data_IF_298262054701
#
_entry.id   IF_298262054701
#
_cell.length_a   1.000
_cell.length_b   1.000
_cell.length_c   1.000
_cell.angle_alpha   90.00
_cell.angle_beta   90.00
_cell.angle_gamma   90.00
#
_symmetry.space_group_name_H-M   'P 1'
#
loop_
_entity.id
_entity.type
_entity.pdbx_description
1 polymer ?
#
# COMPACT_ATOMS: atom_id res chain seq x y z
N UNK A 1 14.10 -3.83 23.14
CA UNK A 1 12.95 -2.45 23.73
C UNK A 1 11.45 -3.23 22.86
N UNK A 2 10.65 -3.50 23.69
CA UNK A 2 9.31 -4.00 23.06
C UNK A 2 8.65 -3.03 22.29
N UNK A 3 9.30 -2.98 20.84
CA UNK A 3 8.25 -2.24 20.01
C UNK A 3 6.92 -2.59 20.19
N UNK A 4 6.07 -1.78 20.46
CA UNK A 4 4.53 -2.08 20.51
C UNK A 4 4.06 -1.99 19.16
N UNK A 5 4.08 -2.68 18.51
CA UNK A 5 3.41 -3.62 16.72
C UNK A 5 2.05 -3.28 16.97
N UNK A 6 1.49 -1.99 17.25
CA UNK A 6 0.07 -1.78 17.57
C UNK A 6 0.62 -0.20 16.31
N UNK A 7 -0.45 -0.75 15.01
CA UNK A 7 -0.33 -0.03 13.88
C UNK A 7 -1.69 0.68 14.39
N UNK A 8 -2.04 1.77 14.51
CA UNK A 8 -2.89 2.80 14.35
C UNK A 8 -3.33 3.54 12.89
N UNK A 9 -2.55 3.46 11.82
CA UNK A 9 -2.43 4.10 10.69
C UNK A 9 -2.98 5.87 11.06
N UNK A 10 -2.11 6.46 11.89
CA UNK A 10 -2.84 8.07 12.40
C UNK A 10 -2.15 8.57 11.34
N UNK A 11 -2.66 10.48 11.34
CA UNK A 11 -1.72 11.35 10.16
C UNK A 11 -1.44 11.95 11.69
N UNK A 12 -0.28 12.48 11.78
CA UNK A 12 0.33 13.79 13.01
C UNK A 12 -0.43 15.06 12.33
N UNK A 13 -0.21 16.15 13.18
CA UNK A 13 -0.61 17.39 13.27
C UNK A 13 0.25 18.15 12.22
N UNK A 14 1.63 17.60 12.46
CA UNK A 14 2.62 18.34 11.41
C UNK A 14 2.81 17.76 10.19
N UNK A 15 2.23 16.53 9.80
CA UNK A 15 1.98 15.91 8.71
C UNK A 15 0.92 16.53 7.76
N UNK A 16 -0.23 16.93 8.73
CA UNK A 16 -1.71 17.10 8.17
C UNK A 16 -1.32 19.12 7.41
N UNK A 17 -0.35 19.58 8.86
CA UNK A 17 -0.04 20.91 7.99
C UNK A 17 0.77 21.08 7.09
N UNK A 18 1.79 19.92 6.75
CA UNK A 18 2.05 19.80 5.10
C UNK A 18 1.35 19.25 4.24
N UNK A 19 0.60 18.62 4.30
CA UNK A 19 -0.27 18.63 3.43
C UNK A 19 -1.49 19.22 3.00
N UNK A 20 -1.93 20.17 3.68
CA UNK A 20 -2.32 21.44 3.37
C UNK A 20 -1.59 22.33 2.26
N UNK A 21 0.14 22.39 2.69
CA UNK A 21 0.53 23.39 1.77
C UNK A 21 0.79 22.55 0.76
N UNK A 22 0.59 21.27 0.33
CA UNK A 22 0.84 20.58 -1.00
C UNK A 22 0.60 21.71 -2.39
N UNK A 23 -1.13 21.61 -2.32
CA UNK A 23 -1.74 22.35 -3.49
C UNK A 23 -1.01 23.28 -3.98
N UNK A 24 0.11 24.21 -3.34
CA UNK A 24 1.03 25.49 -3.63
C UNK A 24 2.02 24.99 -4.17
N UNK A 25 2.47 23.89 -3.47
CA UNK A 25 3.46 23.35 -4.52
C UNK A 25 3.62 22.59 -5.69
N UNK A 26 2.90 21.50 -5.71
CA UNK A 26 2.32 21.36 -7.12
C UNK A 26 2.02 22.47 -7.92
N UNK A 27 0.72 23.48 -7.51
CA UNK A 27 1.02 25.11 -8.58
C UNK A 27 2.05 25.77 -9.57
N UNK A 28 2.91 25.30 -8.23
CA UNK A 28 4.12 25.65 -8.92
C UNK A 28 5.09 24.97 -9.40
N UNK A 29 4.98 23.74 -9.09
CA UNK A 29 5.69 22.59 -9.99
C UNK A 29 5.50 22.56 -11.04
N UNK A 30 3.70 22.44 -11.01
CA UNK A 30 3.02 22.03 -12.78
C UNK A 30 2.18 22.92 -12.60
N UNK A 31 2.43 24.56 -13.20
CA UNK A 31 1.24 25.31 -13.28
C UNK A 31 0.53 24.57 -14.58
N UNK A 32 -1.10 24.79 -13.76
CA UNK A 32 -2.15 24.65 -14.90
C UNK A 32 -2.57 25.73 -15.55
N UNK A 33 -3.04 26.28 -16.55
CA UNK A 33 -3.63 27.49 -16.93
C UNK A 33 -5.11 27.78 -16.17
N UNK A 34 -5.79 28.72 -16.32
CA UNK A 34 -7.33 28.95 -15.46
C UNK A 34 -8.03 28.18 -16.14
N UNK A 35 -8.12 28.64 -17.78
CA UNK A 35 -8.78 28.02 -18.51
C UNK A 35 -9.02 26.20 -18.90
N UNK A 36 -8.19 25.26 -17.70
CA UNK A 36 -7.82 24.20 -18.13
C UNK A 36 -8.21 23.52 -16.62
N UNK A 37 -8.37 24.35 -15.34
CA UNK A 37 -8.38 24.02 -13.65
C UNK A 37 -10.11 23.17 -14.13
N UNK A 38 -10.80 24.01 -14.79
CA UNK A 38 -12.16 23.04 -14.39
C UNK A 38 -12.49 21.82 -15.84
N UNK A 39 -11.56 21.76 -15.96
CA UNK A 39 -11.57 20.48 -17.20
C UNK A 39 -10.42 19.25 -15.97
N UNK A 40 -10.14 19.43 -15.13
CA UNK A 40 -8.89 18.71 -14.42
C UNK A 40 -10.14 17.65 -13.65
N UNK A 41 -10.74 17.83 -13.29
CA UNK A 41 -11.81 16.67 -12.73
C UNK A 41 -11.86 16.13 -13.49
N UNK A 42 -12.43 15.99 -15.28
CA UNK A 42 -12.75 14.53 -16.59
C UNK A 42 -11.26 14.07 -16.26
N UNK A 43 -10.13 15.00 -16.62
CA UNK A 43 -8.57 14.30 -16.57
C UNK A 43 -8.41 13.28 -15.48
N UNK A 44 -8.80 13.31 -14.46
CA UNK A 44 -8.58 12.62 -13.37
C UNK A 44 -9.91 11.37 -13.28
N UNK A 45 -10.94 11.77 -13.83
CA UNK A 45 -11.80 10.30 -13.95
C UNK A 45 -11.17 9.66 -14.92
N UNK A 46 -10.84 9.95 -16.34
CA UNK A 46 -10.36 9.62 -17.46
C UNK A 46 -9.01 8.52 -16.55
N UNK A 47 -7.92 9.19 -16.27
CA UNK A 47 -7.11 8.72 -15.55
C UNK A 47 -6.99 7.78 -14.51
N UNK A 48 -8.27 7.88 -13.51
CA UNK A 48 -8.64 6.63 -12.77
C UNK A 48 -9.01 5.32 -13.77
N UNK A 49 -10.06 5.86 -14.74
CA UNK A 49 -10.52 4.62 -15.26
C UNK A 49 -9.04 3.61 -16.12
N UNK A 50 -8.54 4.56 -16.60
CA UNK A 50 -7.07 3.99 -17.37
C UNK A 50 -6.53 2.94 -16.28
N UNK A 51 -6.35 3.46 -14.93
CA UNK A 51 -5.16 2.76 -14.17
C UNK A 51 -5.72 1.50 -12.74
N UNK A 52 -7.65 1.70 -12.70
CA UNK A 52 -8.25 0.77 -12.42
C UNK A 52 -8.88 -0.63 -13.00
N UNK A 53 -9.72 0.15 -14.51
CA UNK A 53 -10.78 -0.72 -15.04
C UNK A 53 -9.72 -1.09 -15.92
N UNK A 54 -9.06 -0.47 -16.59
CA UNK A 54 -8.84 -0.60 -18.33
C UNK A 54 -6.99 -0.88 -18.08
N UNK A 55 -6.44 -1.15 -16.58
CA UNK A 55 -5.40 -1.50 -16.83
C UNK A 55 -4.39 -2.87 -17.83
N UNK A 56 -4.87 -3.56 -18.60
CA UNK A 56 -4.80 -4.63 -19.09
C UNK A 56 -4.07 -3.54 -20.45
N UNK A 57 -5.00 -2.76 -21.11
CA UNK A 57 -5.19 -1.85 -21.92
C UNK A 57 -4.24 -0.34 -21.71
N UNK A 58 -3.65 0.02 -20.91
CA UNK A 58 -2.57 0.84 -20.14
C UNK A 58 -1.78 1.12 -20.96
N UNK A 59 -1.76 1.97 -21.54
CA UNK A 59 -0.15 2.60 -22.40
C UNK A 59 0.77 2.85 -21.17
N UNK A 60 1.97 2.52 -21.59
CA UNK A 60 2.95 2.49 -20.39
C UNK A 60 3.57 3.97 -20.32
N UNK A 61 3.49 4.84 -21.31
CA UNK A 61 3.56 6.30 -21.47
C UNK A 61 2.54 6.80 -21.22
N UNK A 62 1.59 7.22 -20.35
CA UNK A 62 -0.05 7.50 -20.03
C UNK A 62 0.72 8.76 -19.20
N UNK A 63 2.05 9.13 -18.55
CA UNK A 63 2.20 9.99 -17.89
C UNK A 63 2.92 11.12 -19.19
N UNK A 64 2.55 11.22 -20.13
CA UNK A 64 3.55 11.59 -22.03
C UNK A 64 2.16 12.33 -22.02
N UNK A 65 1.30 12.42 -21.53
CA UNK A 65 -0.12 13.41 -21.69
C UNK A 65 0.00 14.26 -20.38
N UNK A 66 -0.42 15.66 -21.12
CA UNK A 66 0.06 16.65 -19.73
C UNK A 66 -1.00 16.81 -19.02
N UNK A 67 -2.07 16.54 -19.52
CA UNK A 67 -3.31 16.32 -18.26
C UNK A 67 -3.62 15.25 -17.23
N UNK A 68 -3.01 14.06 -18.13
CA UNK A 68 -2.75 13.00 -17.06
C UNK A 68 -1.94 13.51 -16.11
N UNK A 69 -0.78 13.80 -16.53
CA UNK A 69 0.37 14.04 -15.41
C UNK A 69 0.59 15.25 -14.48
N UNK A 70 -0.56 16.39 -14.88
CA UNK A 70 -1.31 17.12 -13.90
C UNK A 70 -2.68 16.40 -12.94
N UNK A 71 -2.84 15.46 -13.81
CA UNK A 71 -4.18 14.63 -12.74
C UNK A 71 -3.81 14.04 -11.55
N UNK A 72 -1.98 13.07 -12.40
CA UNK A 72 -1.37 12.29 -11.30
C UNK A 72 -0.88 12.99 -9.59
N UNK A 73 -0.72 14.58 -9.88
CA UNK A 73 0.24 15.18 -9.36
C UNK A 73 -0.73 16.01 -8.22
N UNK A 74 -1.77 16.23 -8.25
CA UNK A 74 -2.84 16.55 -7.97
C UNK A 74 -3.92 15.96 -7.19
N UNK A 75 -4.23 14.18 -7.70
CA UNK A 75 -4.96 13.33 -7.63
C UNK A 75 -4.64 12.25 -6.67
N UNK A 76 -3.57 11.83 -7.87
CA UNK A 76 -3.11 10.39 -7.43
C UNK A 76 -2.13 10.67 -5.95
N UNK A 77 -1.30 11.71 -6.37
CA UNK A 77 0.26 11.63 -5.71
C UNK A 77 -0.74 11.75 -3.88
N UNK A 78 -1.27 12.99 -3.60
CA UNK A 78 -2.22 13.55 -2.39
C UNK A 78 -2.56 11.96 -2.08
N UNK A 79 -3.62 11.24 -2.68
CA UNK A 79 -3.90 9.87 -1.88
C UNK A 79 -2.80 8.66 -1.98
N UNK A 80 -2.12 9.27 -2.36
CA UNK A 80 -0.81 7.80 -2.21
C UNK A 80 -0.16 8.51 -0.91
N UNK A 81 -0.20 9.60 -0.90
CA UNK A 81 0.49 10.03 0.48
C UNK A 81 -0.16 9.86 1.69
N UNK A 82 -1.40 10.22 1.44
CA UNK A 82 -2.17 9.64 2.80
C UNK A 82 -1.84 8.33 3.37
N UNK A 83 -2.31 7.46 2.47
CA UNK A 83 -2.01 6.00 2.91
C UNK A 83 0.01 5.68 2.95
N UNK A 84 0.62 6.39 2.38
CA UNK A 84 1.95 6.01 2.86
C UNK A 84 2.29 6.76 4.10
N UNK A 85 1.88 7.80 4.31
CA UNK A 85 2.37 8.55 5.29
C UNK A 85 1.69 8.01 7.13
N UNK A 86 -0.06 7.36 6.61
CA UNK A 86 -0.49 6.93 7.91
C UNK A 86 0.20 5.59 8.23
N UNK A 87 1.05 4.43 7.11
CA UNK A 87 1.87 3.53 7.72
C UNK A 87 3.13 3.63 8.05
N UNK A 88 3.82 4.90 7.58
CA UNK A 88 5.10 4.81 7.91
C UNK A 88 5.50 5.82 8.90
N UNK A 89 4.34 6.37 9.81
CA UNK A 89 4.26 7.30 11.10
C UNK A 89 4.24 6.11 11.97
N UNK A 90 3.80 4.72 12.09
CA UNK A 90 3.94 3.85 12.53
C UNK A 90 5.16 2.61 13.06
N UNK A 91 5.11 2.71 11.03
CA UNK A 91 6.56 1.75 10.72
C UNK A 91 8.10 2.47 11.30
N UNK A 92 8.64 1.48 12.14
CA UNK A 92 9.76 1.89 12.73
C UNK A 92 11.15 1.55 11.23
N UNK A 93 11.55 2.94 11.12
CA UNK A 93 12.69 2.79 10.36
C UNK A 93 13.83 3.38 10.76
N UNK A 94 15.01 2.07 10.90
CA UNK A 94 16.20 1.89 11.37
C UNK A 94 17.21 3.04 10.33
N UNK A 95 16.75 4.28 10.39
CA UNK A 95 17.97 4.97 9.58
C UNK A 95 18.29 5.80 10.08
N UNK A 96 19.43 6.16 9.73
CA UNK A 96 20.68 6.99 10.36
C UNK A 96 21.80 7.58 9.60
N UNK A 97 22.77 8.43 10.44
CA UNK A 97 23.38 9.28 9.10
C UNK A 97 23.99 8.29 7.99
N UNK A 98 24.06 8.86 7.15
CA UNK A 98 24.52 8.07 6.26
C UNK A 98 23.95 6.83 5.34
N UNK A 99 22.53 6.51 5.84
CA UNK A 99 21.91 5.40 5.25
C UNK A 99 21.30 5.66 4.07
N UNK A 100 21.40 4.40 2.82
CA UNK A 100 21.29 4.43 1.22
C UNK A 100 19.87 4.02 1.80
N UNK A 101 18.47 4.66 0.96
CA UNK A 101 17.57 4.55 0.46
C UNK A 101 17.33 4.25 -0.93
N UNK A 102 17.02 2.86 -1.67
CA UNK A 102 16.70 2.94 -2.59
C UNK A 102 15.27 2.65 -3.27
N UNK A 103 13.93 4.54 -3.68
CA UNK A 103 12.98 3.98 -3.61
C UNK A 103 12.88 3.55 -5.76
N UNK A 104 12.60 2.76 -5.65
CA UNK A 104 11.82 1.71 -6.65
C UNK A 104 10.62 2.03 -7.61
N UNK A 105 10.71 2.77 -8.81
CA UNK A 105 9.27 3.37 -9.46
C UNK A 105 8.38 4.39 -8.46
N UNK A 106 9.76 5.17 -8.30
CA UNK A 106 9.46 6.72 -7.15
C UNK A 106 8.27 7.36 -7.65
N UNK A 107 7.86 7.72 -9.03
CA UNK A 107 7.22 8.31 -9.71
C UNK A 107 7.62 9.67 -9.49
N UNK A 108 6.17 10.69 -8.86
CA UNK A 108 6.57 11.79 -8.20
C UNK A 108 7.34 12.27 -6.78
N UNK A 109 8.21 11.16 -6.61
CA UNK A 109 8.63 10.92 -5.06
C UNK A 109 8.06 10.44 -4.28
N UNK A 110 6.94 10.08 -4.33
CA UNK A 110 5.61 9.59 -3.46
C UNK A 110 6.78 9.10 -2.12
N UNK A 111 7.58 8.60 -1.86
CA UNK A 111 8.16 7.86 -0.92
C UNK A 111 8.78 8.62 -0.16
N UNK A 112 10.00 9.39 -0.56
CA UNK A 112 10.25 10.95 -0.24
C UNK A 112 9.43 11.79 0.57
N UNK A 113 8.43 12.21 -0.33
CA UNK A 113 7.49 13.20 0.27
C UNK A 113 6.75 12.67 1.49
N UNK A 114 6.46 11.26 1.57
CA UNK A 114 5.55 10.69 2.55
C UNK A 114 6.92 10.86 3.80
N UNK A 115 7.97 10.40 3.43
CA UNK A 115 8.91 10.41 4.34
C UNK A 115 9.49 11.59 5.08
N UNK A 116 8.83 12.65 4.58
CA UNK A 116 9.22 13.86 5.26
C UNK A 116 8.05 14.21 5.68
N UNK A 117 6.95 14.15 5.27
CA UNK A 117 5.52 13.97 5.81
C UNK A 117 5.76 13.19 7.25
N UNK A 118 5.69 12.14 7.38
CA UNK A 118 5.60 11.23 8.62
C UNK A 118 6.88 10.94 9.75
N UNK A 119 8.08 11.48 9.51
CA UNK A 119 9.46 11.49 10.26
C UNK A 119 10.30 12.56 9.94
N UNK A 120 9.47 13.47 11.36
CA UNK A 120 10.09 14.52 11.31
C UNK A 120 11.42 14.72 12.44
N UNK A 121 11.91 13.62 12.76
CA UNK A 121 12.91 13.54 13.58
C UNK A 121 13.88 13.13 12.05
N UNK A 122 13.78 12.47 10.84
CA UNK A 122 14.37 12.11 9.89
C UNK A 122 14.90 13.25 8.66
N UNK A 123 14.24 14.77 8.94
CA UNK A 123 13.93 15.75 8.13
C UNK A 123 16.00 16.31 8.73
N UNK A 124 16.48 16.39 9.76
CA UNK A 124 17.85 16.73 10.37
C UNK A 124 18.72 15.25 9.95
N UNK A 125 18.72 14.49 9.60
CA UNK A 125 19.54 13.46 9.53
C UNK A 125 19.61 13.27 8.10
N UNK A 126 21.48 13.16 7.78
CA UNK A 126 21.36 13.06 6.28
C UNK A 126 21.39 11.74 5.31
N UNK A 127 20.68 11.78 4.78
CA UNK A 127 20.64 10.28 3.95
C UNK A 127 20.74 10.00 2.48
N UNK A 128 21.25 9.22 1.89
CA UNK A 128 21.02 9.68 0.34
C UNK A 128 19.89 8.96 -0.10
N UNK A 129 19.33 9.10 -0.95
CA UNK A 129 17.85 8.38 -1.42
C UNK A 129 17.80 8.66 -3.12
N UNK A 130 18.14 7.34 -3.74
CA UNK A 130 18.35 7.04 -5.05
C UNK A 130 17.05 6.75 -5.19
N UNK A 131 16.36 7.93 -6.05
CA UNK A 131 14.63 7.75 -6.71
C UNK A 131 14.78 7.30 -8.22
N UNK A 132 14.56 5.84 -8.56
CA UNK A 132 14.54 5.35 -9.66
C UNK A 132 13.05 5.34 -10.54
N UNK A 133 12.87 5.28 -11.75
CA UNK A 133 11.48 5.51 -12.34
C UNK A 133 12.08 5.05 -13.74
N UNK A 134 11.42 5.14 -15.09
CA UNK A 134 11.08 5.03 -16.27
C UNK A 134 10.78 6.10 -17.03
N UNK A 135 9.90 7.05 -15.92
CA UNK A 135 9.53 8.35 -16.27
C UNK A 135 10.23 9.52 -15.63
N UNK A 136 11.18 10.07 -15.84
CA UNK A 136 12.06 11.54 -15.33
C UNK A 136 11.35 12.49 -15.50
N UNK A 137 10.36 12.78 -16.29
CA UNK A 137 9.73 14.39 -15.73
C UNK A 137 8.93 14.33 -14.72
N UNK A 138 8.25 13.23 -14.14
CA UNK A 138 7.72 12.74 -12.84
C UNK A 138 8.09 12.99 -11.51
N UNK A 139 9.46 12.69 -12.00
CA UNK A 139 10.90 12.30 -10.89
C UNK A 139 11.49 13.94 -10.52
N UNK A 140 10.97 15.06 -11.84
CA UNK A 140 11.87 15.72 -11.64
C UNK A 140 10.53 17.21 -10.99
N UNK A 141 9.06 16.62 -11.14
CA UNK A 141 8.28 17.33 -10.40
C UNK A 141 8.31 17.00 -9.27
N UNK A 142 8.55 15.59 -8.71
CA UNK A 142 8.39 15.20 -7.55
C UNK A 142 8.95 15.67 -6.64
N UNK A 143 10.39 16.17 -7.47
CA UNK A 143 11.69 16.67 -6.68
C UNK A 143 11.59 18.01 -5.95
N UNK A 144 10.76 18.98 -7.07
CA UNK A 144 10.86 20.47 -6.87
C UNK A 144 9.59 20.60 -6.07
N UNK A 145 8.61 19.38 -6.25
CA UNK A 145 7.82 19.65 -5.25
C UNK A 145 8.04 19.19 -3.23
N UNK A 146 8.82 18.21 -3.57
CA UNK A 146 9.50 18.16 -2.16
C UNK A 146 10.39 19.43 -1.71
N UNK A 147 10.87 19.96 -2.74
CA UNK A 147 11.77 21.29 -2.20
C UNK A 147 11.49 22.57 -2.08
N UNK A 148 9.93 22.41 -2.33
CA UNK A 148 9.37 23.46 -2.00
C UNK A 148 8.25 23.08 -0.80
N UNK A 149 7.70 21.92 -0.43
CA UNK A 149 7.03 21.54 0.81
C UNK A 149 8.17 22.06 1.97
N UNK A 150 9.30 21.05 1.52
CA UNK A 150 10.40 21.30 2.92
C UNK A 150 10.44 22.88 3.14
N UNK A 151 10.68 24.16 2.46
CA UNK A 151 11.01 25.60 2.18
C UNK A 151 9.46 26.07 3.14
N UNK A 152 8.34 25.62 2.50
CA UNK A 152 6.98 26.38 2.76
C UNK A 152 6.56 25.62 4.52
N UNK A 153 7.26 24.42 4.69
CA UNK A 153 6.66 24.02 6.02
C UNK A 153 7.38 23.98 6.98
N UNK A 154 8.93 23.93 6.41
CA UNK A 154 9.97 23.45 7.62
C UNK A 154 10.60 24.48 7.38
N UNK A 155 11.07 25.45 6.75
CA UNK A 155 11.69 26.63 6.60
C UNK A 155 12.96 26.17 5.80
N UNK A 156 13.64 24.65 5.96
CA UNK A 156 15.10 24.36 5.29
C UNK A 156 15.04 22.70 4.92
N UNK A 157 15.55 22.73 3.94
CA UNK A 157 15.15 21.44 3.24
C UNK A 157 16.55 20.55 3.74
N UNK A 158 15.91 19.28 4.29
CA UNK A 158 16.76 17.98 4.40
C UNK A 158 18.01 17.81 3.92
N UNK A 159 18.69 17.30 5.08
CA UNK A 159 20.05 17.47 4.22
C UNK A 159 20.18 15.91 3.50
N UNK A 160 19.36 16.29 2.69
CA UNK A 160 18.71 14.59 1.88
C UNK A 160 19.32 15.05 0.17
N UNK A 161 20.18 13.81 0.48
CA UNK A 161 20.86 13.86 -1.33
C UNK A 161 19.76 12.85 -2.27
N UNK A 162 19.23 13.85 -2.55
CA UNK A 162 18.32 12.96 -3.80
C UNK A 162 18.91 13.01 -4.93
N UNK A 163 18.92 11.80 -5.84
CA UNK A 163 19.41 11.23 -6.95
C UNK A 163 18.69 10.86 -7.70
N UNK A 164 18.16 11.65 -8.55
CA UNK A 164 16.91 10.35 -9.59
C UNK A 164 17.91 9.68 -10.77
N UNK A 165 17.22 8.40 -11.03
CA UNK A 165 17.81 7.71 -11.95
C UNK A 165 16.50 6.94 -12.89
N UNK A 166 16.70 6.94 -14.36
CA UNK A 166 16.65 6.48 -15.19
C UNK A 166 16.03 5.11 -15.15
N UNK A 167 16.09 4.21 -14.57
CA UNK A 167 15.35 2.72 -14.35
C UNK A 167 14.73 2.06 -14.78
N UNK A 168 14.71 0.66 -14.40
CA UNK A 168 13.59 -0.43 -14.34
C UNK A 168 13.81 -0.95 -13.39
N UNK A 169 12.80 -1.61 -13.05
CA UNK A 169 13.15 -2.75 -11.39
C UNK A 169 13.28 -4.16 -12.57
N UNK A 170 14.53 -4.54 -11.26
CA UNK A 170 15.38 -5.45 -11.93
C UNK A 170 17.05 -4.90 -12.24
N UNK A 171 16.78 -3.77 -12.86
CA UNK A 171 18.23 -3.40 -13.42
C UNK A 171 19.14 -2.81 -12.27
N UNK A 172 20.41 -3.20 -12.64
CA UNK A 172 21.59 -3.09 -11.49
C UNK A 172 22.13 -1.67 -11.29
N UNK A 173 21.70 -1.52 -9.61
CA UNK A 173 22.35 -0.11 -9.07
C UNK A 173 23.75 -0.86 -8.02
N UNK A 174 24.57 0.20 -8.36
CA UNK A 174 25.51 -0.07 -7.54
C UNK A 174 25.50 -0.15 -5.87
N UNK A 175 24.78 0.91 -5.26
CA UNK A 175 24.79 1.39 -4.12
C UNK A 175 24.00 0.06 -3.72
N UNK A 176 24.39 -0.29 -2.32
CA UNK A 176 23.08 -1.31 -1.12
C UNK A 176 22.89 -0.46 -0.48
N UNK A 177 21.31 -0.80 -0.37
CA UNK A 177 20.06 -0.40 0.39
C UNK A 177 20.30 -0.56 1.99
N UNK A 178 20.04 0.61 2.77
CA UNK A 178 19.76 0.07 4.19
C UNK A 178 18.32 -0.04 4.20
N UNK A 179 17.60 0.46 3.08
CA UNK A 179 16.22 0.25 2.58
C UNK A 179 16.06 0.45 1.68
N UNK A 180 15.09 -0.56 0.78
CA UNK A 180 14.34 -0.77 0.05
C UNK A 180 13.04 -0.41 0.04
N UNK A 181 12.55 0.10 -0.88
CA UNK A 181 11.20 1.12 -1.15
C UNK A 181 10.40 0.38 -2.48
N UNK A 182 9.32 0.01 -2.76
CA UNK A 182 8.57 -0.37 -3.58
C UNK A 182 6.96 -0.29 -3.57
N UNK A 183 6.50 1.11 -3.95
CA UNK A 183 4.93 1.92 -3.39
C UNK A 183 4.21 1.31 -5.01
N UNK A 184 3.49 0.94 -4.55
CA UNK A 184 2.72 0.46 -6.06
C UNK A 184 2.77 0.60 -7.65
N UNK A 185 4.48 -0.50 -7.46
CA UNK A 185 5.21 -0.44 -8.40
C UNK A 185 4.70 -2.12 -8.94
N UNK A 186 4.67 -3.27 -7.88
CA UNK A 186 5.03 -4.77 -9.01
C UNK A 186 3.68 -5.10 -9.29
N UNK A 187 2.66 -4.42 -8.63
CA UNK A 187 1.76 -4.86 -9.40
C UNK A 187 1.12 -4.51 -10.49
N UNK A 188 1.85 -3.50 -11.36
CA UNK A 188 2.18 -3.01 -12.09
C UNK A 188 3.00 -3.92 -13.47
N UNK A 189 3.95 -4.50 -13.04
CA UNK A 189 4.73 -6.09 -13.09
C UNK A 189 3.67 -7.43 -13.70
N UNK A 190 3.33 -7.34 -12.09
CA UNK A 190 2.74 -8.94 -11.72
C UNK A 190 1.35 -8.76 -13.41
N UNK A 191 0.42 -7.57 -13.45
CA UNK A 191 -0.31 -7.67 -14.05
C UNK A 191 -0.83 -8.17 -15.73
N UNK A 192 0.24 -8.11 -16.34
CA UNK A 192 0.53 -9.05 -17.14
C UNK A 192 1.37 -10.28 -17.72
N UNK A 193 2.06 -11.16 -16.33
CA UNK A 193 2.31 -11.81 -16.17
C UNK A 193 1.76 -13.17 -16.09
N UNK A 194 2.01 -13.96 -16.74
CA UNK A 194 1.59 -15.50 -17.29
C UNK A 194 2.73 -16.75 -16.49
N UNK A 195 2.71 -17.29 -15.41
CA UNK A 195 3.27 -17.78 -14.96
C UNK A 195 2.78 -18.30 -13.39
N UNK A 196 3.67 -19.22 -12.40
CA UNK A 196 3.79 -19.59 -11.11
C UNK A 196 3.95 -18.59 -10.58
N UNK A 197 2.95 -18.33 -9.60
CA UNK A 197 2.96 -17.25 -8.47
C UNK A 197 4.32 -17.48 -7.92
N UNK A 198 4.44 -18.68 -7.26
CA UNK A 198 5.63 -18.73 -6.32
C UNK A 198 6.80 -18.23 -6.96
N UNK A 199 7.06 -18.88 -8.06
CA UNK A 199 8.36 -18.40 -9.07
C UNK A 199 8.54 -17.38 -9.27
N UNK A 200 7.04 -16.50 -9.90
CA UNK A 200 7.41 -15.13 -10.28
C UNK A 200 7.91 -14.27 -8.34
N UNK A 201 7.21 -14.55 -7.32
CA UNK A 201 7.35 -14.13 -6.10
C UNK A 201 8.80 -14.16 -5.35
N UNK A 202 9.24 -15.46 -5.83
CA UNK A 202 10.87 -15.75 -5.75
C UNK A 202 11.65 -14.90 -6.37
N UNK A 203 11.25 -14.34 -7.86
CA UNK A 203 11.94 -13.98 -8.49
C UNK A 203 11.94 -12.18 -8.42
N UNK A 204 10.78 -11.77 -7.69
CA UNK A 204 10.33 -10.46 -7.47
C UNK A 204 11.52 -10.18 -5.99
N UNK A 205 11.10 -11.26 -4.69
CA UNK A 205 12.44 -11.02 -3.71
C UNK A 205 13.74 -10.88 -4.31
N UNK A 206 14.46 -11.99 -4.81
CA UNK A 206 15.78 -11.94 -5.15
C UNK A 206 16.17 -11.41 -5.81
N UNK A 207 15.41 -9.79 -6.84
CA UNK A 207 15.33 -8.80 -7.30
C UNK A 207 15.86 -7.78 -6.61
N UNK A 208 15.09 -8.17 -5.07
CA UNK A 208 15.04 -6.41 -4.13
C UNK A 208 15.85 -7.17 -3.47
N UNK A 209 16.27 -8.72 -3.23
CA UNK A 209 17.06 -8.47 -2.30
C UNK A 209 18.74 -8.25 -2.92
N UNK A 210 18.83 -8.05 -3.68
CA UNK A 210 20.36 -7.71 -4.91
C UNK A 210 20.43 -6.11 -4.84
N UNK A 211 19.36 -5.29 -4.21
CA UNK A 211 19.37 -4.25 -3.94
C UNK A 211 19.64 -3.39 -2.94
N UNK A 212 19.55 -4.94 -1.54
CA UNK A 212 19.80 -4.74 -0.47
C UNK A 212 21.29 -4.91 0.65
N UNK A 213 21.55 -4.07 1.69
CA UNK A 213 22.36 -4.38 2.10
C UNK A 213 22.44 -5.94 3.46
N UNK A 214 23.71 -6.57 3.62
CA UNK A 214 23.32 -7.72 4.25
C UNK A 214 22.12 -7.76 5.02
N UNK A 215 21.76 -6.64 6.41
CA UNK A 215 20.96 -6.46 6.92
C UNK A 215 19.73 -5.44 6.40
N UNK A 216 20.08 -4.99 5.49
CA UNK A 216 18.81 -4.19 4.89
C UNK A 216 17.47 -4.22 5.13
N UNK A 217 16.15 -3.24 4.93
CA UNK A 217 15.18 -3.88 5.19
C UNK A 217 14.91 -3.31 3.32
N UNK A 218 13.07 -3.77 3.32
CA UNK A 218 12.57 -4.35 1.80
C UNK A 218 11.11 -3.60 2.26
N UNK A 219 10.11 -2.21 2.07
CA UNK A 219 9.25 -2.28 2.33
C UNK A 219 8.18 -2.46 0.77
N UNK A 220 7.46 -3.06 0.98
CA UNK A 220 6.76 -3.18 -0.10
C UNK A 220 5.20 -2.68 -0.02
N UNK A 221 4.57 -1.80 -0.69
CA UNK A 221 3.35 -1.58 -0.55
C UNK A 221 2.34 -1.09 -1.83
N UNK A 222 1.24 -2.12 -1.73
CA UNK A 222 0.46 -2.17 -2.97
C UNK A 222 -0.66 -1.43 -2.58
N UNK A 223 -2.13 -1.20 -3.98
CA UNK A 223 -3.28 -1.42 -3.20
C UNK A 223 -3.57 -2.26 -2.54
N UNK A 224 -4.52 -1.99 -1.82
CA UNK A 224 -5.44 -3.02 -0.96
C UNK A 224 -6.51 -4.01 -2.00
N UNK A 225 -6.33 -4.35 -2.85
CA UNK A 225 -7.02 -5.18 -3.52
C UNK A 225 -6.92 -6.55 -3.41
N UNK A 226 -7.39 -7.78 -3.83
CA UNK A 226 -7.03 -9.39 -3.39
C UNK A 226 -5.62 -9.39 -4.68
N UNK A 227 -5.75 -8.98 -5.89
CA UNK A 227 -4.65 -9.80 -6.16
C UNK A 227 -3.42 -8.96 -6.32
N UNK A 228 -3.07 -8.07 -5.62
CA UNK A 228 -2.18 -7.26 -4.93
C UNK A 228 -1.66 -7.96 -3.69
N UNK A 229 -2.73 -8.26 -2.83
CA UNK A 229 -2.79 -9.00 -1.60
C UNK A 229 -1.87 -10.70 -1.77
N UNK A 230 -2.47 -10.85 -2.35
CA UNK A 230 -2.03 -12.61 -3.32
C UNK A 230 -0.72 -12.20 -3.79
N UNK A 231 -0.31 -11.23 -4.13
CA UNK A 231 1.14 -11.51 -4.68
C UNK A 231 2.53 -11.06 -3.23
N UNK A 232 1.57 -10.15 -2.43
CA UNK A 232 2.27 -9.91 -1.09
C UNK A 232 2.25 -11.16 -0.42
N UNK A 233 1.29 -11.84 -0.71
CA UNK A 233 0.98 -13.52 0.16
C UNK A 233 1.97 -14.07 -0.23
N UNK A 234 2.49 -14.33 -1.34
CA UNK A 234 3.35 -15.35 -2.03
C UNK A 234 4.97 -14.64 -1.65
N UNK A 235 4.94 -13.49 -2.20
CA UNK A 235 6.33 -12.72 -1.72
C UNK A 235 7.14 -13.26 -0.24
N UNK A 236 6.23 -13.25 0.57
CA UNK A 236 6.11 -13.42 2.28
C UNK A 236 6.20 -14.80 2.22
N UNK A 237 5.91 -15.78 1.60
CA UNK A 237 5.77 -16.82 1.59
C UNK A 237 7.27 -17.33 1.39
N UNK A 238 8.24 -16.69 0.32
CA UNK A 238 9.50 -16.89 -0.88
C UNK A 238 10.56 -16.29 0.34
N UNK A 239 10.31 -15.20 1.19
CA UNK A 239 11.16 -14.04 2.18
C UNK A 239 10.92 -15.39 3.52
N UNK A 240 9.88 -16.22 4.03
CA UNK A 240 9.81 -16.93 5.39
C UNK A 240 10.59 -18.26 4.82
N UNK A 241 10.79 -18.64 3.67
CA UNK A 241 11.82 -19.87 3.27
C UNK A 241 12.74 -19.51 2.64
N UNK A 242 13.57 -18.35 2.39
CA UNK A 242 14.62 -17.73 2.21
C UNK A 242 15.32 -17.99 3.56
N UNK A 243 14.67 -17.46 4.84
CA UNK A 243 15.74 -17.51 6.26
C UNK A 243 15.10 -15.84 6.79
N UNK A 244 14.43 -15.13 5.61
CA UNK A 244 14.33 -13.73 6.18
C UNK A 244 12.81 -13.44 6.70
N UNK A 245 13.22 -12.52 8.11
CA UNK A 245 12.02 -11.78 8.80
C UNK A 245 11.22 -11.30 8.25
N UNK A 246 10.31 -11.51 8.07
CA UNK A 246 8.72 -10.47 7.55
C UNK A 246 8.46 -9.96 9.38
N UNK A 247 9.19 -8.70 9.14
CA UNK A 247 8.66 -7.89 10.72
C UNK A 247 7.81 -7.25 10.72
N UNK A 248 6.42 -7.20 9.82
CA UNK A 248 5.33 -6.38 9.38
C UNK A 248 4.85 -6.79 8.13
N UNK A 249 3.69 -7.00 7.93
CA UNK A 249 2.25 -6.67 9.40
C UNK A 249 2.53 -8.19 9.93
N UNK A 250 2.68 -9.22 9.74
CA UNK A 250 2.64 -10.31 9.87
C UNK A 250 2.99 -10.96 11.40
N UNK A 251 1.69 -11.27 12.04
CA UNK A 251 1.76 -11.76 13.47
C UNK A 251 3.04 -13.06 13.78
N UNK A 252 2.98 -13.80 12.70
CA UNK A 252 3.67 -15.35 12.60
C UNK A 252 4.30 -15.32 11.18
N UNK A 253 4.96 -16.87 11.15
CA UNK A 253 5.72 -17.12 10.36
C UNK A 253 5.14 -18.48 9.59
N UNK A 254 3.65 -18.91 10.24
CA UNK A 254 3.04 -19.80 9.25
C UNK A 254 2.50 -19.80 8.35
N UNK A 255 1.90 -20.49 7.62
CA UNK A 255 1.24 -20.33 6.44
C UNK A 255 0.48 -19.37 6.18
N UNK A 256 0.21 -18.59 5.46
CA UNK A 256 -0.56 -16.94 5.10
C UNK A 256 -1.97 -17.76 5.38
N UNK A 257 -2.93 -17.50 5.94
CA UNK A 257 -4.63 -17.83 5.89
C UNK A 257 -5.36 -16.94 4.90
N UNK A 258 -4.40 -15.66 4.17
CA UNK A 258 -5.35 -14.88 3.90
C UNK A 258 -4.13 -14.95 2.08
N UNK A 259 -5.12 -15.87 1.00
CA UNK A 259 -3.86 -16.21 0.06
C UNK A 259 -4.54 -14.95 -1.32
N UNK A 260 -5.76 -14.05 -0.56
CA UNK A 260 -6.29 -13.35 -1.75
C UNK A 260 -7.04 -14.05 -2.91
N UNK A 261 -6.94 -13.83 -4.33
CA UNK A 261 -7.59 -14.80 -5.61
C UNK A 261 -6.95 -15.81 -5.27
N UNK A 262 -5.83 -16.23 -5.11
CA UNK A 262 -5.05 -17.61 -5.39
C UNK A 262 -5.52 -18.48 -3.85
N UNK A 263 -5.82 -19.60 -4.46
CA UNK A 263 -5.71 -20.87 -3.02
C UNK A 263 -4.63 -21.24 -2.84
N UNK A 264 -3.75 -21.23 -2.44
CA UNK A 264 -2.70 -22.25 -1.89
C UNK A 264 -1.86 -22.59 -3.04
N UNK A 265 -1.14 -21.54 -4.18
CA UNK A 265 -0.27 -21.96 -5.13
C UNK A 265 -0.65 -23.19 -5.81
N UNK A 266 -1.60 -23.93 -6.26
CA UNK A 266 -2.09 -25.11 -6.38
C UNK A 266 -3.28 -24.25 -8.12
N UNK A 267 -4.04 -23.20 -7.98
CA UNK A 267 -5.02 -22.48 -9.51
C UNK A 267 -3.32 -21.45 -10.20
N UNK A 268 -2.27 -21.46 -9.39
CA UNK A 268 -1.37 -20.73 -10.33
C UNK A 268 -0.27 -22.13 -11.25
N UNK A 269 -0.30 -23.29 -10.13
CA UNK A 269 0.20 -24.51 -11.24
C UNK A 269 -0.40 -24.87 -12.15
N UNK A 270 -1.11 -24.47 -12.71
CA UNK A 270 -2.06 -24.69 -13.47
C UNK A 270 -2.12 -23.74 -14.56
N UNK A 271 -1.43 -22.53 -14.66
CA UNK A 271 -1.54 -21.43 -15.83
C UNK A 271 -2.35 -21.12 -16.41
N UNK A 272 -3.88 -21.19 -14.85
CA UNK A 272 -5.06 -20.41 -15.37
C UNK A 272 -4.85 -19.44 -14.48
N UNK A 273 -4.67 -18.21 -15.31
CA UNK A 273 -4.74 -16.72 -15.14
C UNK A 273 -6.35 -16.79 -14.74
N UNK A 274 -6.33 -16.29 -14.00
CA UNK A 274 -8.31 -15.86 -13.25
C UNK A 274 -8.96 -15.14 -14.53
N UNK A 275 -10.10 -15.91 -14.75
CA UNK A 275 -10.86 -15.46 -16.01
C UNK A 275 -11.24 -13.88 -15.55
N UNK A 276 -11.19 -13.65 -14.92
CA UNK A 276 -11.35 -11.93 -14.56
C UNK A 276 -10.84 -11.27 -15.73
N UNK A 277 -10.17 -10.99 -16.29
CA UNK A 277 -9.20 -10.19 -17.02
C UNK A 277 -10.11 -10.48 -18.62
N UNK A 278 -10.88 -11.29 -18.91
CA UNK A 278 -11.26 -11.34 -20.67
C UNK A 278 -12.81 -11.19 -20.53
N UNK A 279 -13.72 -10.68 -19.58
CA UNK A 279 -14.85 -11.06 -20.02
C UNK A 279 -15.75 -9.39 -19.98
N UNK A 280 -14.85 -8.10 -19.66
CA UNK A 280 -15.84 -7.25 -19.64
C UNK A 280 -15.39 -5.65 -20.90
N UNK A 281 -14.69 -6.48 -21.82
CA UNK A 281 -13.95 -5.41 -22.21
C UNK A 281 -15.39 -5.22 -24.19
N UNK A 282 -16.33 -5.82 -23.94
CA UNK A 282 -17.16 -5.14 -24.97
C UNK A 282 -18.14 -5.12 -24.60
N UNK A 283 -18.75 -3.40 -24.98
CA UNK A 283 -20.07 -2.82 -24.80
C UNK A 283 -19.60 -1.55 -23.78
N UNK A 284 -19.40 -0.54 -24.16
CA UNK A 284 -19.59 0.56 -23.68
C UNK A 284 -18.53 1.91 -25.02
N UNK A 285 -20.01 1.62 -26.26
CA UNK A 285 -19.44 2.85 -26.88
C UNK A 285 -19.28 4.72 -26.50
N UNK A 286 -18.58 5.29 -26.87
CA UNK A 286 -17.73 6.74 -26.95
C UNK A 286 -19.22 7.70 -26.85
N UNK A 287 -20.55 7.47 -25.95
CA UNK A 287 -21.10 9.13 -25.84
C UNK A 287 -20.10 10.00 -26.05
N UNK A 288 -19.79 10.38 -26.88
CA UNK A 288 -19.77 11.95 -27.24
C UNK A 288 -19.89 12.97 -25.68
N UNK A 289 -19.69 13.42 -24.77
CA UNK A 289 -20.97 14.00 -24.08
C UNK A 289 -20.43 15.34 -24.47
N UNK A 290 -21.24 16.45 -25.07
CA UNK A 290 -20.91 17.76 -25.11
C UNK A 290 -20.60 18.51 -23.78
N UNK A 291 -19.35 19.45 -23.99
CA UNK A 291 -18.93 20.49 -23.21
C UNK A 291 -19.64 21.35 -22.66
N UNK A 292 -20.83 20.95 -22.01
CA UNK A 292 -21.83 22.35 -21.50
C UNK A 292 -22.66 21.79 -20.12
N UNK A 293 -21.93 21.71 -18.63
CA UNK A 293 -22.70 21.06 -17.28
C UNK A 293 -21.77 21.49 -16.49
N UNK A 294 -21.75 22.21 -15.86
CA UNK A 294 -20.87 22.75 -14.44
C UNK A 294 -21.40 21.92 -13.37
N UNK A 295 -21.93 20.63 -13.58
CA UNK A 295 -22.58 20.09 -12.72
C UNK A 295 -20.98 18.68 -12.29
N UNK A 296 -21.27 18.19 -10.73
CA UNK A 296 -20.52 17.57 -10.25
C UNK A 296 -20.40 16.36 -11.41
N UNK A 297 -19.73 15.61 -11.44
CA UNK A 297 -19.52 14.14 -12.23
C UNK A 297 -20.60 12.91 -11.33
N UNK A 298 -21.20 12.35 -11.89
CA UNK A 298 -22.13 11.12 -11.37
C UNK A 298 -20.54 10.19 -10.51
N UNK A 299 -21.22 9.79 -9.39
CA UNK A 299 -20.64 8.85 -8.76
C UNK A 299 -19.97 7.40 -9.63
N UNK A 300 -18.92 7.59 -9.62
CA UNK A 300 -18.32 5.73 -9.93
C UNK A 300 -18.86 4.55 -8.88
N UNK A 301 -18.99 3.70 -9.92
CA UNK A 301 -19.10 2.36 -8.97
C UNK A 301 -17.80 1.49 -8.79
N UNK A 302 -17.93 1.30 -7.87
CA UNK A 302 -16.51 -0.01 -8.17
C UNK A 302 -17.32 -1.49 -7.95
N UNK A 303 -16.82 -1.95 -9.11
CA UNK A 303 -16.96 -3.49 -9.25
C UNK A 303 -16.96 -4.33 -7.91
N UNK A 304 -17.70 -5.25 -7.18
CA UNK A 304 -17.62 -5.80 -6.00
C UNK A 304 -16.24 -6.91 -6.32
N UNK A 305 -15.52 -6.84 -5.50
CA UNK A 305 -14.44 -8.09 -5.76
C UNK A 305 -14.67 -9.40 -5.86
N UNK A 306 -14.73 -10.28 -7.15
CA UNK A 306 -15.10 -11.08 -7.09
C UNK A 306 -14.20 -12.35 -6.92
N UNK A 307 -13.29 -12.29 -5.76
CA UNK A 307 -12.89 -13.25 -4.69
C UNK A 307 -13.63 -14.31 -3.40
N UNK A 308 -13.46 -15.36 -3.36
CA UNK A 308 -13.78 -16.39 -2.47
C UNK A 308 -12.93 -16.23 -1.21
N UNK A 309 -12.08 -15.96 -1.52
CA UNK A 309 -10.87 -16.00 -0.25
C UNK A 309 -10.62 -14.94 -0.12
N UNK A 310 -10.16 -14.21 1.57
CA UNK A 310 -9.74 -13.54 1.83
C UNK A 310 -8.53 -13.44 1.67
N UNK A 311 -8.23 -11.55 1.85
CA UNK A 311 -6.76 -11.27 1.47
C UNK A 311 -6.35 -10.15 2.61
N UNK A 312 -4.99 -9.94 2.76
CA UNK A 312 -4.68 -8.96 3.86
C UNK A 312 -4.59 -7.80 2.86
N UNK A 313 -5.29 -6.95 3.54
CA UNK A 313 -5.17 -5.44 3.50
C UNK A 313 -5.27 -4.60 5.09
N UNK A 314 -5.55 -3.17 4.97
CA UNK A 314 -5.33 -2.55 5.86
C UNK A 314 -6.26 -1.29 5.56
N UNK A 315 -7.22 -0.68 5.75
CA UNK A 315 -7.80 0.45 5.69
C UNK A 315 -7.75 1.75 6.79
N UNK A 316 -7.49 3.12 5.98
CA UNK A 316 -7.45 4.45 6.56
C UNK A 316 -8.48 4.76 6.22
N UNK A 317 -9.58 5.59 7.13
CA UNK A 317 -10.33 6.40 6.71
C UNK A 317 -9.85 8.00 6.04
N UNK A 318 -11.16 8.29 5.02
CA UNK A 318 -10.40 9.26 3.94
C UNK A 318 -10.74 10.56 4.54
N UNK A 319 -11.25 10.43 5.76
CA UNK A 319 -11.64 11.75 6.58
C UNK A 319 -9.85 12.41 6.75
N UNK A 320 -9.04 11.68 7.44
CA UNK A 320 -7.54 12.10 7.31
C UNK A 320 -7.16 12.71 6.15
N UNK A 321 -7.70 12.76 4.98
CA UNK A 321 -7.22 13.16 4.00
C UNK A 321 -7.55 14.68 3.76
N UNK A 322 -6.62 16.13 3.89
CA UNK A 322 -7.14 17.09 3.67
C UNK A 322 -8.68 17.42 3.28
N UNK A 323 -9.07 18.32 3.32
CA UNK A 323 -10.42 19.44 2.92
C UNK A 323 -10.01 19.42 1.57
N UNK A 324 -9.47 19.98 0.57
CA UNK A 324 -9.39 20.48 -0.72
C UNK A 324 -9.42 19.01 -1.33
N UNK A 325 -8.51 17.79 -0.76
CA UNK A 325 -8.69 17.03 -1.81
C UNK A 325 -9.73 15.71 -1.74
N UNK A 326 -10.38 15.88 -0.39
CA UNK A 326 -11.82 15.06 -0.44
C UNK A 326 -12.90 15.93 -1.26
N UNK A 327 -13.16 17.26 -1.51
CA UNK A 327 -13.55 17.83 -2.34
C UNK A 327 -13.13 17.88 -3.68
N UNK A 328 -11.31 17.91 -4.05
CA UNK A 328 -11.31 17.49 -5.30
C UNK A 328 -12.05 15.58 -5.94
N UNK A 329 -11.81 15.22 -5.05
CA UNK A 329 -12.26 13.77 -5.34
C UNK A 329 -14.08 13.59 -5.28
N UNK A 330 -14.84 14.48 -4.90
CA UNK A 330 -16.01 14.70 -4.91
C UNK A 330 -17.06 15.18 -6.22
N UNK A 331 -15.76 16.47 -6.55
CA UNK A 331 -16.40 16.89 -7.66
C UNK A 331 -15.63 15.93 -8.90
N UNK A 332 -15.08 15.06 -9.08
CA UNK A 332 -14.43 14.11 -9.78
C UNK A 332 -15.48 12.75 -10.11
N UNK A 333 -16.01 12.51 -9.44
CA UNK A 333 -17.38 11.66 -8.79
C UNK A 333 -16.46 10.42 -8.60
N UNK A 334 -15.70 10.17 -7.69
CA UNK A 334 -14.30 9.59 -7.23
C UNK A 334 -14.61 9.55 -5.62
N UNK A 335 -15.42 10.31 -5.12
CA UNK A 335 -15.54 10.33 -3.51
C UNK A 335 -15.14 9.11 -2.60
N UNK A 336 -14.60 8.87 -1.78
CA UNK A 336 -13.49 8.12 -1.19
C UNK A 336 -14.41 8.32 0.19
N UNK A 337 -14.57 6.95 1.19
CA UNK A 337 -14.90 6.64 2.39
C UNK A 337 -13.77 6.10 3.10
N UNK A 338 -12.50 5.19 2.64
CA UNK A 338 -11.79 4.63 2.96
C UNK A 338 -10.56 4.58 2.12
N UNK A 339 -9.10 4.43 2.14
CA UNK A 339 -7.65 4.18 1.68
C UNK A 339 -7.86 3.00 1.73
N UNK A 340 -7.70 1.59 0.95
CA UNK A 340 -7.06 0.85 1.22
C UNK A 340 -5.76 0.04 0.34
N UNK A 341 -4.79 -0.51 1.54
CA UNK A 341 -3.41 -0.67 0.98
C UNK A 341 -3.10 -2.41 1.40
N UNK A 342 -1.97 -2.95 1.05
CA UNK A 342 -1.52 -3.72 1.48
C UNK A 342 0.06 -3.48 1.72
N UNK A 343 0.81 -4.12 2.59
CA UNK A 343 2.45 -4.15 2.86
C UNK A 343 2.73 -5.09 3.05
N UNK A 344 4.24 -5.19 2.95
CA UNK A 344 5.64 -5.87 4.02
C UNK A 344 6.36 -4.98 4.08
N UNK A 345 6.94 -5.15 5.25
CA UNK A 345 8.36 -4.96 6.10
C UNK A 345 9.01 -6.08 6.07
N UNK A 346 10.08 -6.41 5.25
CA UNK A 346 11.13 -7.27 5.65
C UNK A 346 12.30 -7.17 5.65
N UNK A 347 13.00 -7.41 6.96
CA UNK A 347 14.73 -7.84 6.88
C UNK A 347 15.45 -8.77 6.44
N UNK A 348 16.41 -8.48 5.64
CA UNK A 348 17.26 -9.13 5.12
C UNK A 348 18.14 -9.86 6.78
N UNK A 349 18.10 -11.48 6.26
CA UNK A 349 19.31 -11.74 7.28
C UNK A 349 20.41 -12.80 6.46
N UNK A 350 21.45 -12.59 7.20
CA UNK A 350 22.65 -13.44 6.39
C UNK A 350 22.32 -14.86 6.99
N UNK A 351 22.02 -15.37 6.09
CA UNK A 351 21.71 -16.84 5.32
C UNK A 351 22.17 -17.85 6.04
N UNK A 352 22.30 -18.17 7.74
CA UNK A 352 22.58 -19.11 8.44
C UNK A 352 21.77 -18.81 9.77
N UNK A 353 21.02 -17.52 10.42
CA UNK A 353 20.02 -17.60 11.32
C UNK A 353 19.37 -18.41 11.79
N UNK A 354 19.29 -19.23 12.34
CA UNK A 354 18.24 -20.38 12.62
C UNK A 354 17.17 -20.30 12.63
N UNK A 355 16.10 -20.80 11.82
CA UNK A 355 14.96 -20.26 11.35
C UNK A 355 14.32 -19.90 12.36
N UNK A 356 13.54 -18.69 12.26
CA UNK A 356 12.99 -17.98 13.01
C UNK A 356 12.74 -17.57 14.34
N UNK A 357 13.93 -17.57 15.30
CA UNK A 357 12.67 -16.83 16.71
C UNK A 357 11.54 -15.96 16.38
N UNK A 358 10.21 -16.54 15.91
CA UNK A 358 9.24 -16.35 16.41
C UNK A 358 9.62 -15.81 17.57
N UNK A 359 9.39 -14.76 18.19
CA UNK A 359 9.06 -14.77 19.96
C UNK A 359 8.27 -15.38 20.30
N UNK A 360 8.52 -16.28 21.39
CA UNK A 360 7.85 -17.12 22.47
C UNK A 360 6.76 -15.86 22.49
N UNK A 361 5.27 -15.87 22.46
CA UNK A 361 4.55 -14.77 22.53
C UNK A 361 3.89 -14.21 21.72
N UNK A 362 4.79 -13.78 20.11
CA UNK A 362 3.61 -13.73 18.49
C UNK A 362 2.52 -14.64 18.90
N UNK A 363 2.91 -15.69 18.83
CA UNK A 363 1.74 -17.01 18.47
C UNK A 363 0.09 -17.23 19.14
N UNK A 364 0.16 -16.31 20.51
CA UNK A 364 -0.93 -16.01 20.75
C UNK A 364 -1.42 -14.70 20.17
N UNK A 365 -0.95 -13.73 19.47
CA UNK A 365 -1.90 -12.84 18.98
C UNK A 365 -2.28 -12.57 17.72
N UNK A 366 -2.91 -11.47 17.57
CA UNK A 366 -3.93 -11.52 15.97
C UNK A 366 -3.59 -10.33 15.48
N UNK A 367 -3.86 -9.95 14.42
CA UNK A 367 -3.72 -8.50 13.38
C UNK A 367 -5.00 -8.60 13.12
N UNK A 368 -5.71 -7.67 13.18
CA UNK A 368 -7.20 -6.83 12.76
C UNK A 368 -6.82 -6.63 11.58
N UNK A 369 -7.45 -6.96 10.20
CA UNK A 369 -7.04 -6.71 9.10
C UNK A 369 -8.22 -5.98 8.46
N UNK A 370 -9.76 -6.16 9.04
CA UNK A 370 -10.97 -5.60 8.60
C UNK A 370 -11.30 -4.58 9.10
N UNK A 371 -12.38 -3.91 8.07
CA UNK A 371 -12.99 -2.77 9.02
C UNK A 371 -14.31 -3.73 9.92
N UNK A 372 -14.98 -3.35 10.60
CA UNK A 372 -16.42 -4.31 10.92
C UNK A 372 -17.26 -4.75 10.25
N UNK A 373 -17.73 -5.32 10.40
CA UNK A 373 -18.72 -6.56 10.26
C UNK A 373 -20.20 -6.72 10.79
N UNK A 374 -21.45 -7.04 10.20
CA UNK A 374 -22.33 -7.05 11.17
C UNK A 374 -22.81 -8.21 11.20
N UNK A 375 -22.47 -9.27 12.51
CA UNK A 375 -23.12 -10.35 12.92
C UNK A 375 -24.89 -10.26 13.69
N UNK A 376 -25.23 -11.80 13.17
CA UNK A 376 -26.32 -11.82 13.92
C UNK A 376 -26.89 -11.30 15.36
N UNK A 377 -27.97 -10.20 15.61
CA UNK A 377 -28.11 -10.30 16.49
C UNK A 377 -27.56 -9.51 17.02
N UNK A 378 -27.28 -8.08 16.05
CA UNK A 378 -26.76 -6.64 16.09
C UNK A 378 -25.44 -6.70 16.68
N UNK A 379 -24.42 -7.64 16.64
CA UNK A 379 -23.05 -7.88 17.45
C UNK A 379 -22.20 -7.27 15.64
N UNK A 380 -20.77 -7.22 16.75
CA UNK A 380 -19.77 -6.94 15.76
C UNK A 380 -19.06 -7.30 15.46
N UNK A 381 -18.20 -7.57 14.45
CA UNK A 381 -17.06 -8.70 14.37
C UNK A 381 -15.84 -7.96 13.26
N UNK A 382 -14.36 -8.13 13.61
CA UNK A 382 -13.49 -7.99 12.32
C UNK A 382 -12.75 -8.83 12.36
N UNK A 383 -12.23 -9.29 10.74
CA UNK A 383 -11.51 -10.42 10.68
C UNK A 383 -10.03 -9.64 10.65
N UNK A 384 -9.47 -10.94 11.43
CA UNK A 384 -8.06 -10.82 11.87
C UNK A 384 -6.78 -12.08 10.94
N UNK A 385 -6.12 -11.54 11.16
CA UNK A 385 -4.63 -12.83 10.94
C UNK A 385 -3.79 -13.63 12.38
N UNK A 386 -3.87 -14.50 12.55
CA UNK A 386 -3.10 -14.84 13.72
C UNK A 386 -2.04 -16.54 13.25
N UNK A 387 -1.17 -16.83 14.06
CA UNK A 387 -0.59 -18.20 13.84
C UNK A 387 -1.82 -19.76 13.70
N UNK A 388 -2.88 -19.61 14.57
CA UNK A 388 -3.82 -21.01 14.08
C UNK A 388 -4.74 -20.12 12.63
N UNK A 389 -4.38 -19.36 12.07
CA UNK A 389 -5.35 -18.97 11.01
C UNK A 389 -6.30 -17.72 10.65
N UNK A 390 -7.19 -17.98 10.01
CA UNK A 390 -8.10 -16.76 9.98
C UNK A 390 -8.93 -17.24 11.02
N UNK A 391 -9.20 -15.44 11.49
CA UNK A 391 -9.78 -15.14 12.59
C UNK A 391 -11.01 -14.15 12.73
N UNK A 392 -11.99 -14.24 13.52
CA UNK A 392 -13.20 -13.49 13.60
C UNK A 392 -13.02 -13.45 14.90
N UNK A 393 -13.04 -12.11 15.43
CA UNK A 393 -13.01 -11.38 16.85
C UNK A 393 -14.10 -10.48 16.54
N UNK A 394 -14.54 -10.68 17.89
CA UNK A 394 -15.99 -10.45 18.35
C UNK A 394 -15.90 -9.84 19.87
N UNK A 395 -16.74 -8.51 19.92
CA UNK A 395 -16.82 -7.49 21.14
C UNK A 395 -17.77 -8.29 21.85
N UNK A 396 -17.71 -8.32 23.43
CA UNK A 396 -18.06 -8.45 24.33
C UNK A 396 -19.19 -7.12 24.08
N UNK A 397 -20.53 -7.50 24.54
CA UNK A 397 -21.24 -6.68 24.12
C UNK A 397 -20.70 -4.81 25.53
N UNK A 398 -21.06 -3.78 24.09
CA UNK A 398 -20.64 -2.32 24.74
C UNK A 398 -18.82 -2.21 24.56
N UNK A 399 -18.17 -3.17 24.66
CA UNK A 399 -16.63 -3.39 23.90
C UNK A 399 -16.53 -3.00 22.34
N UNK A 400 -15.89 -2.03 22.28
CA UNK A 400 -15.29 -1.39 20.60
C UNK A 400 -14.27 -2.30 20.49
N UNK A 401 -14.34 -2.54 19.43
CA UNK A 401 -13.45 -3.88 18.26
C UNK A 401 -12.36 -2.83 18.07
N UNK A 402 -11.19 -3.26 18.54
CA UNK A 402 -9.77 -2.83 17.57
C UNK A 402 -9.54 -2.07 16.49
N UNK A 403 -9.21 -1.23 16.43
CA UNK A 403 -8.93 -0.53 15.50
C UNK A 403 -8.61 -1.36 13.81
N UNK A 404 -8.42 -1.25 12.51
CA UNK A 404 -7.37 -2.07 11.67
C UNK A 404 -6.23 -1.50 12.04
N UNK A 405 -5.48 -2.86 11.54
CA UNK A 405 -3.74 -2.87 12.22
C UNK A 405 -3.69 -2.98 13.40
N UNK A 406 -4.68 -2.81 14.37
CA UNK A 406 -4.29 -3.70 15.90
C UNK A 406 -3.56 -4.82 16.29
N UNK A 407 -2.93 -5.13 17.25
CA UNK A 407 -2.16 -6.26 17.35
C UNK A 407 -3.24 -6.69 18.55
N UNK A 408 -3.83 -8.02 18.83
CA UNK A 408 -4.89 -7.86 19.99
C UNK A 408 -4.47 -9.42 20.69
N UNK A 409 -4.22 -9.66 21.94
CA UNK A 409 -3.73 -11.41 22.65
C UNK A 409 -5.28 -12.14 22.06
N UNK A 410 -4.89 -13.33 21.62
CA UNK A 410 -6.26 -14.37 21.46
C UNK A 410 -5.86 -15.07 22.59
N UNK A 411 -6.99 -15.09 23.55
CA UNK A 411 -7.44 -15.54 24.47
C UNK A 411 -6.87 -16.81 24.88
N UNK A 412 -6.07 -17.91 25.96
CA UNK A 412 -6.37 -19.23 26.06
C UNK A 412 -7.39 -20.33 25.91
N UNK A 413 -8.61 -19.63 26.05
CA UNK A 413 -10.07 -20.26 25.83
C UNK A 413 -9.65 -21.15 24.82
N UNK A 414 -8.76 -20.93 23.66
CA UNK A 414 -9.11 -22.13 22.71
C UNK A 414 -8.38 -23.66 22.95
N UNK A 415 -7.42 -23.33 23.74
CA UNK A 415 -6.03 -23.88 24.13
C UNK A 415 -6.54 -25.46 25.57
N UNK A 416 -7.85 -24.88 26.03
CA UNK A 416 -7.91 -25.27 27.80
C UNK A 416 -8.63 -26.40 27.88
N UNK A 417 -9.79 -25.88 26.70
CA UNK A 417 -11.57 -26.76 26.61
C UNK A 417 -11.54 -28.17 26.18
N UNK A 418 -10.22 -28.43 25.14
CA UNK A 418 -10.21 -30.04 24.42
C UNK A 418 -11.85 -29.64 23.28
N UNK A 419 -12.09 -28.68 23.36
CA UNK A 419 -13.71 -28.70 22.29
C UNK A 419 -12.70 -27.89 21.35
N UNK A 420 -13.70 -28.62 20.17
CA UNK A 420 -13.32 -27.95 18.17
C UNK A 420 -13.54 -26.23 18.26
N UNK A 421 -12.72 -25.69 18.02
CA UNK A 421 -12.93 -24.35 17.70
C UNK A 421 -13.74 -23.48 17.12
N UNK A 422 -14.84 -22.87 17.84
CA UNK A 422 -15.68 -22.15 17.00
C UNK A 422 -15.26 -21.51 16.08
N UNK A 423 -15.78 -22.36 14.69
CA UNK A 423 -15.75 -21.50 13.45
C UNK A 423 -17.33 -21.03 12.59
N UNK A 424 -17.10 -19.56 12.30
CA UNK A 424 -17.85 -18.85 11.52
C UNK A 424 -18.48 -20.18 9.63
N UNK A 425 -19.59 -20.44 10.06
CA UNK A 425 -19.85 -21.22 9.17
C UNK A 425 -19.56 -20.68 7.72
N UNK A 426 -20.15 -19.21 7.51
CA UNK A 426 -20.12 -18.46 6.50
C UNK A 426 -18.44 -17.83 5.25
N UNK A 427 -17.33 -17.93 6.58
CA UNK A 427 -16.12 -17.33 6.34
C UNK A 427 -14.76 -18.59 6.80
N UNK A 428 -15.39 -19.46 7.37
CA UNK A 428 -13.93 -20.60 7.73
C UNK A 428 -13.13 -20.02 9.19
N UNK A 429 -13.44 -18.82 9.41
CA UNK A 429 -12.83 -17.75 10.63
C UNK A 429 -12.65 -18.59 11.49
N UNK A 430 -12.24 -18.83 12.91
CA UNK A 430 -12.15 -19.16 14.17
C UNK A 430 -12.38 -18.06 14.66
N UNK A 431 -13.49 -18.05 15.44
CA UNK A 431 -14.18 -17.23 16.43
C UNK A 431 -13.50 -16.88 17.53
N UNK A 432 -13.30 -16.02 18.17
CA UNK A 432 -12.63 -15.51 19.54
C UNK A 432 -13.34 -14.19 19.80
N UNK A 433 -13.05 -14.35 21.50
CA UNK A 433 -13.78 -13.09 22.02
C UNK A 433 -12.50 -12.07 22.25
N UNK A 434 -12.78 -10.90 22.28
CA UNK A 434 -11.67 -9.81 22.40
C UNK A 434 -12.66 -9.09 24.29
#
# INVERSE_FOLDING_TARGET
>A
SEHSLVYSFRISADAASALEKLPACIDEANPVPERKRASLRYSIRDLWRSLTMERALRNIDYLNNPAFFSAYLRYFLPWNLVRLIALLTELPLELKNGSIIVDMGSGPLTFPLALYCAKPELRKVPLTIICADRAPRIMEAGKLILELLAAKHGGELPPWNIELRHLRFGEPIREKADLFCAVNVLNEFFWHHEGILADDAAEILSKIEHYCTASGRMLIVEPGEPRSGGLLSAIRASAILSGEEVEAPCPHANACPMPGIFKSGQEYLTGRASPLAHKETKKEEQKKRSIKDDRMLEPVQMPSPRTKYPWCHFSVPAEFAPRWLRKLSFESGLAKEKLSFSFLYIRKTEGNASRSRVEKGRESLCRIVSDPILLPGDRQGKYACSAVGYTLVTAANGMELPASGSLVPIHKEIKERGSAPNIDRKSGAIIVSY
#
